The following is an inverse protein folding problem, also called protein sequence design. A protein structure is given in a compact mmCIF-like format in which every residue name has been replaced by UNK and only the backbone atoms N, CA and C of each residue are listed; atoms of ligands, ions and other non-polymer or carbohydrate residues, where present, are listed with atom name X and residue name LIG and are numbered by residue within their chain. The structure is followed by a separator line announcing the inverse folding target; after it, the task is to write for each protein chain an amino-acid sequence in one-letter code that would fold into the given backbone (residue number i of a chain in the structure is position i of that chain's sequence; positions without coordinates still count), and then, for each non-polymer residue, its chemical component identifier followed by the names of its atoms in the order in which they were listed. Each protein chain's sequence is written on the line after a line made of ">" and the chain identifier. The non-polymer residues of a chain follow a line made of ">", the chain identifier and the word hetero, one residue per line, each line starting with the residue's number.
data_IF_136656241276
#
_entry.id   IF_136656241276
#
_cell.length_a   1.000
_cell.length_b   1.000
_cell.length_c   1.000
_cell.angle_alpha   90.00
_cell.angle_beta   90.00
_cell.angle_gamma   90.00
#
_symmetry.space_group_name_H-M   'P 1'
#
loop_
_entity.id
_entity.type
_entity.pdbx_description
1 polymer ?
#
# COMPACT_ATOMS: atom_id res chain seq x y z
N UNK A 1 12.38 -11.87 -41.45
CA UNK A 1 13.41 -11.92 -39.74
C UNK A 1 12.52 -12.63 -39.18
N UNK A 2 13.37 -13.55 -38.05
CA UNK A 2 12.66 -14.38 -37.29
C UNK A 2 12.73 -13.48 -36.13
N UNK A 3 11.31 -13.26 -35.70
CA UNK A 3 11.34 -12.94 -34.49
C UNK A 3 12.07 -13.58 -33.46
N UNK A 4 12.83 -12.99 -32.64
CA UNK A 4 13.57 -13.60 -31.52
C UNK A 4 12.93 -14.25 -30.19
N UNK A 5 12.13 -15.13 -30.22
CA UNK A 5 11.09 -15.80 -29.15
C UNK A 5 12.27 -16.19 -28.22
N UNK A 6 11.18 -15.88 -27.28
CA UNK A 6 12.23 -16.52 -25.61
C UNK A 6 11.41 -17.99 -25.85
N UNK A 7 12.24 -18.67 -25.05
CA UNK A 7 11.58 -20.00 -24.59
C UNK A 7 10.98 -20.17 -23.23
N UNK A 8 10.94 -21.45 -22.66
CA UNK A 8 10.53 -21.75 -21.23
C UNK A 8 11.73 -21.86 -20.58
N UNK A 9 12.71 -22.70 -21.03
CA UNK A 9 13.87 -22.90 -20.37
C UNK A 9 14.96 -21.69 -20.42
N UNK A 10 14.85 -20.33 -20.99
CA UNK A 10 15.42 -19.44 -20.88
C UNK A 10 14.76 -18.82 -19.86
N UNK A 11 13.47 -18.76 -19.60
CA UNK A 11 12.64 -18.49 -18.16
C UNK A 11 13.06 -19.24 -17.67
N UNK A 12 12.96 -20.60 -17.05
CA UNK A 12 13.47 -21.00 -16.04
C UNK A 12 14.63 -21.38 -15.53
N UNK A 13 15.71 -20.71 -16.40
CA UNK A 13 16.96 -20.71 -16.07
C UNK A 13 17.54 -19.38 -15.33
N UNK A 14 16.83 -18.30 -16.26
CA UNK A 14 16.75 -16.66 -14.97
C UNK A 14 16.13 -16.84 -13.82
N UNK A 15 14.73 -17.64 -13.35
CA UNK A 15 14.00 -17.85 -12.42
C UNK A 15 15.10 -18.69 -11.72
N UNK A 16 15.44 -19.76 -11.86
CA UNK A 16 16.39 -20.53 -10.93
C UNK A 16 17.66 -19.78 -10.92
N UNK A 17 18.21 -18.94 -11.48
CA UNK A 17 19.55 -17.98 -10.99
C UNK A 17 19.43 -17.15 -10.01
N UNK A 18 18.04 -16.69 -10.04
CA UNK A 18 17.41 -15.59 -9.07
C UNK A 18 16.86 -16.11 -7.58
N UNK A 19 16.63 -17.56 -7.69
CA UNK A 19 16.45 -18.21 -6.66
C UNK A 19 17.58 -18.79 -6.08
N UNK A 20 18.35 -19.26 -6.37
CA UNK A 20 19.85 -19.50 -5.81
C UNK A 20 20.66 -18.35 -5.03
N UNK A 21 20.28 -16.85 -5.48
CA UNK A 21 20.94 -15.49 -5.25
C UNK A 21 19.85 -15.40 -4.10
N UNK A 22 18.81 -15.89 -3.65
CA UNK A 22 18.01 -15.82 -2.61
C UNK A 22 16.94 -14.61 -3.17
N UNK A 23 17.13 -14.04 -4.55
CA UNK A 23 15.98 -13.00 -5.06
C UNK A 23 14.65 -13.39 -5.59
N UNK A 24 13.70 -12.86 -5.85
CA UNK A 24 12.40 -13.51 -5.98
C UNK A 24 11.99 -13.30 -7.45
N UNK A 25 12.37 -14.57 -7.93
CA UNK A 25 11.99 -14.08 -9.53
C UNK A 25 10.96 -13.53 -9.86
N UNK A 26 11.02 -12.60 -10.37
CA UNK A 26 9.81 -11.75 -11.37
C UNK A 26 10.15 -11.25 -12.51
N UNK A 27 8.88 -11.00 -12.98
CA UNK A 27 8.69 -10.84 -14.25
C UNK A 27 9.97 -9.80 -15.20
N UNK A 28 10.34 -8.83 -14.44
CA UNK A 28 11.01 -7.69 -14.58
C UNK A 28 12.55 -7.99 -14.46
N UNK A 29 12.47 -9.12 -13.37
CA UNK A 29 14.19 -9.64 -13.19
C UNK A 29 14.53 -10.34 -13.65
N UNK A 30 13.64 -10.95 -14.35
CA UNK A 30 13.94 -12.46 -15.31
C UNK A 30 14.13 -11.51 -17.03
N UNK A 31 13.43 -10.32 -17.24
CA UNK A 31 13.86 -9.64 -18.70
C UNK A 31 15.04 -9.25 -18.53
N UNK A 32 15.36 -8.66 -17.29
CA UNK A 32 16.53 -7.59 -17.58
C UNK A 32 17.47 -8.87 -17.73
N UNK A 33 17.36 -10.12 -17.06
CA UNK A 33 18.21 -11.20 -17.08
C UNK A 33 18.52 -11.46 -18.70
N UNK A 34 17.32 -11.57 -19.58
CA UNK A 34 17.73 -12.53 -20.74
C UNK A 34 17.67 -11.61 -21.95
N UNK A 35 17.25 -10.64 -21.74
CA UNK A 35 17.52 -9.17 -22.32
C UNK A 35 16.47 -9.04 -23.81
N UNK A 36 15.67 -10.26 -24.28
CA UNK A 36 14.27 -10.37 -25.12
C UNK A 36 13.62 -11.08 -24.43
N UNK A 37 12.05 -11.17 -25.32
CA UNK A 37 10.76 -11.64 -25.12
C UNK A 37 9.77 -10.38 -24.35
N UNK A 38 8.54 -10.80 -24.75
CA UNK A 38 7.87 -9.96 -24.60
C UNK A 38 7.28 -10.40 -22.82
N UNK A 39 7.15 -9.08 -22.27
CA UNK A 39 6.44 -9.43 -20.49
C UNK A 39 5.44 -10.59 -20.26
N UNK A 40 4.47 -10.40 -21.56
CA UNK A 40 3.51 -11.75 -21.51
C UNK A 40 3.70 -12.83 -21.52
N UNK A 41 4.72 -13.71 -22.66
CA UNK A 41 5.58 -14.65 -22.71
C UNK A 41 6.01 -14.36 -21.77
N UNK A 42 7.12 -14.21 -20.97
CA UNK A 42 7.74 -14.13 -19.86
C UNK A 42 7.12 -14.68 -18.44
N UNK A 43 6.28 -13.68 -18.12
CA UNK A 43 4.96 -13.84 -17.14
C UNK A 43 4.16 -15.24 -17.34
N UNK A 44 4.03 -15.83 -18.44
CA UNK A 44 3.48 -17.00 -18.75
C UNK A 44 4.50 -18.40 -18.58
N UNK A 45 5.32 -18.13 -19.24
CA UNK A 45 6.26 -19.12 -18.45
C UNK A 45 6.87 -19.39 -17.11
N UNK A 46 6.90 -17.98 -16.80
CA UNK A 46 7.52 -17.78 -15.12
C UNK A 46 6.36 -18.56 -14.24
N UNK A 47 4.87 -18.15 -15.11
CA UNK A 47 3.69 -18.95 -13.92
C UNK A 47 3.89 -20.45 -13.87
N UNK A 48 3.84 -20.71 -15.50
CA UNK A 48 4.49 -21.91 -14.96
C UNK A 48 5.26 -23.03 -14.66
N UNK A 49 6.58 -22.47 -14.80
CA UNK A 49 7.93 -22.38 -14.04
C UNK A 49 7.62 -21.98 -12.12
N UNK A 50 6.72 -21.25 -10.96
CA UNK A 50 6.60 -21.41 -10.06
C UNK A 50 5.24 -22.10 -9.88
N UNK A 51 4.64 -22.78 -10.86
CA UNK A 51 3.72 -23.72 -10.08
C UNK A 51 4.66 -24.89 -10.03
N UNK A 52 5.57 -25.80 -10.64
CA UNK A 52 6.13 -26.58 -10.68
C UNK A 52 7.58 -26.29 -9.95
N UNK A 53 7.69 -25.32 -9.58
CA UNK A 53 9.05 -25.36 -8.30
C UNK A 53 8.10 -24.45 -7.20
N UNK A 54 7.19 -24.71 -6.86
CA UNK A 54 6.34 -24.49 -5.92
C UNK A 54 6.93 -23.27 -5.01
N UNK A 55 7.14 -22.33 -5.93
CA UNK A 55 6.82 -20.82 -5.71
C UNK A 55 5.82 -20.03 -5.04
N UNK A 56 4.56 -21.26 -4.38
CA UNK A 56 3.87 -21.46 -3.49
C UNK A 56 4.69 -21.13 -2.42
N UNK A 57 5.45 -19.95 -2.05
CA UNK A 57 5.57 -19.70 -0.63
C UNK A 57 3.69 -19.91 0.11
N UNK A 58 3.62 -21.05 0.61
CA UNK A 58 3.63 -20.92 2.06
C UNK A 58 3.81 -19.90 2.22
N UNK A 59 2.90 -19.06 2.87
CA UNK A 59 2.84 -17.84 3.88
C UNK A 59 3.92 -18.63 4.72
N UNK A 60 4.97 -18.59 5.11
CA UNK A 60 5.87 -19.10 5.97
C UNK A 60 4.93 -18.03 7.24
N UNK A 61 4.28 -18.59 7.97
CA UNK A 61 3.52 -18.24 9.08
C UNK A 61 4.73 -17.95 9.89
N UNK A 62 5.15 -16.97 9.86
CA UNK A 62 5.92 -16.67 10.74
C UNK A 62 5.14 -16.30 12.23
N UNK A 63 5.21 -17.47 13.14
CA UNK A 63 4.74 -17.20 13.84
C UNK A 63 5.62 -16.39 14.87
N UNK A 64 4.76 -14.93 15.10
CA UNK A 64 5.72 -13.62 15.41
C UNK A 64 5.00 -14.31 16.93
N UNK A 65 6.40 -13.98 18.01
CA UNK A 65 6.23 -14.52 19.53
C UNK A 65 5.54 -13.83 19.94
N UNK A 66 4.73 -13.88 21.12
CA UNK A 66 3.71 -13.28 21.56
C UNK A 66 4.08 -11.59 22.10
N UNK A 67 5.08 -11.68 22.71
CA UNK A 67 5.78 -10.08 23.14
C UNK A 67 5.63 -9.22 21.65
N UNK A 68 6.26 -9.75 20.46
CA UNK A 68 5.91 -9.17 19.48
C UNK A 68 4.68 -8.86 19.07
N UNK A 69 3.39 -9.69 19.02
CA UNK A 69 2.29 -8.97 18.69
C UNK A 69 1.60 -8.35 19.28
N UNK A 70 1.96 -8.96 20.91
CA UNK A 70 1.31 -7.53 22.03
C UNK A 70 2.03 -6.22 22.06
N UNK A 71 3.44 -6.06 21.73
CA UNK A 71 4.17 -4.67 21.22
C UNK A 71 3.53 -4.02 20.15
N UNK A 72 3.35 -4.89 19.16
CA UNK A 72 2.67 -4.10 17.71
C UNK A 72 1.52 -3.75 17.85
N UNK A 73 0.54 -4.26 18.76
CA UNK A 73 -1.07 -3.95 19.33
C UNK A 73 -0.62 -2.46 20.00
N UNK A 74 0.13 -2.68 21.20
CA UNK A 74 0.59 -1.66 22.14
C UNK A 74 0.87 -0.10 21.60
N UNK A 75 1.56 -0.62 20.19
CA UNK A 75 2.19 0.80 19.13
C UNK A 75 0.54 1.21 18.44
N UNK A 76 0.32 -0.11 17.81
CA UNK A 76 -1.05 0.65 17.06
C UNK A 76 -2.18 1.40 17.83
N UNK A 77 -2.25 0.89 19.58
CA UNK A 77 -2.88 1.95 20.33
C UNK A 77 -2.68 3.23 20.28
N UNK A 78 -1.49 3.32 20.31
CA UNK A 78 -0.39 4.65 20.47
C UNK A 78 -1.15 5.56 19.39
N UNK A 79 -0.69 4.90 17.96
CA UNK A 79 -0.78 5.84 17.16
C UNK A 79 -2.31 6.04 17.13
N UNK A 80 -3.27 5.32 17.23
CA UNK A 80 -5.24 5.66 17.19
C UNK A 80 -4.82 6.60 18.21
N UNK A 81 -4.39 6.00 19.44
CA UNK A 81 -4.76 7.47 20.45
C UNK A 81 -4.47 8.75 20.04
N UNK A 82 -3.21 8.65 19.48
CA UNK A 82 -2.63 10.20 18.57
C UNK A 82 -3.43 11.12 17.78
N UNK A 83 -3.79 10.00 16.65
CA UNK A 83 -4.49 10.49 15.46
C UNK A 83 -5.89 11.23 16.13
N UNK A 84 -6.90 10.01 16.76
CA UNK A 84 -8.03 10.37 17.54
C UNK A 84 -8.14 12.02 18.01
N UNK A 85 -6.94 11.90 19.28
CA UNK A 85 -6.72 13.29 19.94
C UNK A 85 -6.49 14.10 18.96
N UNK A 86 -5.81 14.11 17.82
CA UNK A 86 -5.80 14.80 17.05
C UNK A 86 -7.22 15.46 15.64
N UNK A 87 -7.93 14.31 15.31
CA UNK A 87 -8.75 14.64 14.86
C UNK A 87 -10.19 15.56 15.74
N UNK A 88 -10.13 14.90 16.22
CA UNK A 88 -11.32 15.54 18.17
C UNK A 88 -10.51 17.04 18.16
N UNK A 89 -9.57 17.42 18.62
CA UNK A 89 -8.98 18.69 18.22
C UNK A 89 -9.63 19.67 17.19
N UNK A 90 -9.66 19.25 16.25
CA UNK A 90 -9.46 19.95 14.96
C UNK A 90 -11.11 19.93 14.82
N UNK A 91 -11.99 19.41 15.16
CA UNK A 91 -13.39 19.07 14.63
C UNK A 91 -13.60 19.70 16.18
N UNK A 92 -13.38 20.38 17.51
CA UNK A 92 -13.58 21.05 18.21
C UNK A 92 -12.95 22.55 17.48
N UNK A 93 -12.21 22.71 17.49
CA UNK A 93 -11.34 24.15 16.44
C UNK A 93 -12.84 24.23 15.66
N UNK A 94 -13.26 23.59 14.31
CA UNK A 94 -14.30 24.08 13.56
C UNK A 94 -15.49 24.52 13.83
N UNK A 95 -15.85 23.30 15.28
CA UNK A 95 -17.38 24.17 15.94
C UNK A 95 -17.39 25.45 16.44
N UNK A 96 -16.12 25.45 17.21
CA UNK A 96 -16.13 27.10 17.62
C UNK A 96 -16.12 27.95 17.00
N UNK A 97 -15.21 28.05 15.72
CA UNK A 97 -15.35 28.67 14.19
C UNK A 97 -16.94 29.07 13.35
N UNK A 98 -17.56 27.77 13.72
CA UNK A 98 -18.69 27.63 12.97
C UNK A 98 -19.87 28.55 14.07
N UNK A 99 -19.76 28.49 15.53
CA UNK A 99 -20.18 29.43 16.52
C UNK A 99 -19.91 30.43 16.51
N UNK A 100 -19.00 30.98 16.54
CA UNK A 100 -18.35 32.68 16.29
C UNK A 100 -19.04 32.89 15.11
N UNK A 101 -19.22 32.30 13.57
CA UNK A 101 -19.56 33.14 12.68
C UNK A 101 -21.34 32.48 12.84
N UNK A 102 -22.13 32.03 13.63
CA UNK A 102 -23.39 31.64 13.66
C UNK A 102 -23.87 33.43 14.60
N UNK A 103 -22.58 33.75 15.69
CA UNK A 103 -23.48 34.88 16.84
C UNK A 103 -22.95 36.30 15.30
N UNK A 104 -22.04 36.40 15.12
CA UNK A 104 -21.87 37.36 14.48
C UNK A 104 -22.87 37.54 13.53
N UNK A 105 -23.49 36.75 12.18
CA UNK A 105 -24.41 36.82 11.26
C UNK A 105 -26.14 37.13 12.70
N UNK A 106 -25.97 36.99 13.79
CA UNK A 106 -27.13 36.92 14.39
C UNK A 106 -27.16 38.76 14.76
N UNK A 107 -25.63 39.03 15.39
CA UNK A 107 -25.56 40.77 15.60
C UNK A 107 -25.93 41.67 14.58
N UNK A 108 -25.25 40.99 12.80
CA UNK A 108 -25.60 41.35 11.74
C UNK A 108 -27.05 41.69 11.75
N UNK A 109 -28.05 40.70 12.02
CA UNK A 109 -29.02 40.63 11.44
C UNK A 109 -30.17 41.55 12.71
N UNK A 110 -29.60 41.77 13.68
CA UNK A 110 -30.35 42.45 14.51
C UNK A 110 -29.96 44.07 14.72
N UNK A 111 -28.97 44.26 14.17
CA UNK A 111 -28.59 45.69 13.43
C UNK A 111 -28.88 46.56 12.89
N UNK A 112 -28.87 45.17 11.58
CA UNK A 112 -30.08 45.81 10.51
C UNK A 112 -31.24 45.90 10.17
N UNK A 113 -31.92 45.49 11.73
CA UNK A 113 -33.33 45.80 11.36
C UNK A 113 -33.18 47.05 13.03
N UNK A 114 -32.43 47.37 13.31
CA UNK A 114 -32.70 48.49 14.32
C UNK A 114 -32.79 49.95 13.21
N UNK A 115 -31.79 49.92 11.89
CA UNK A 115 -31.83 50.86 11.17
C UNK A 115 -33.02 51.12 10.12
N UNK A 116 -33.48 50.72 10.14
CA UNK A 116 -34.63 50.52 9.08
C UNK A 116 -36.05 51.06 9.78
N UNK A 117 -35.95 52.18 10.87
CA UNK A 117 -36.98 52.83 11.53
C UNK A 117 -36.71 54.35 11.38
#
# INVERSE_FOLDING_TARGET
>A
MARKLVEFDDVAAAAQKLKDAGKRPTVIAIRDIIGKGSFTTISTYLKQWSEEHSLDEELVEVVLPESVMSDAELFLQKIYTVAKASADEQLERERELLRQKEIEYQEDMQQGRGHGK
#
